data_IF_130888383831
#
_entry.id   IF_130888383831
#
_cell.length_a   1.000
_cell.length_b   1.000
_cell.length_c   1.000
_cell.angle_alpha   90.00
_cell.angle_beta   90.00
_cell.angle_gamma   90.00
#
_symmetry.space_group_name_H-M   'P 1'
#
loop_
_entity.id
_entity.type
_entity.pdbx_description
1 polymer ?
#
# COMPACT_ATOMS: atom_id res chain seq x y z
N UNK A 1 -33.15 12.25 5.81
CA UNK A 1 -32.57 10.80 6.31
C UNK A 1 -31.01 11.44 6.44
N UNK A 2 -30.76 11.41 7.64
CA UNK A 2 -29.08 11.71 8.01
C UNK A 2 -28.27 10.38 7.58
N UNK A 3 -27.11 10.40 6.42
CA UNK A 3 -26.65 9.13 6.67
C UNK A 3 -25.57 9.28 7.60
N UNK A 4 -25.33 8.71 8.15
CA UNK A 4 -24.72 7.99 9.41
C UNK A 4 -23.41 8.04 9.40
N UNK A 5 -22.54 9.46 8.99
CA UNK A 5 -20.89 9.29 8.67
C UNK A 5 -20.33 7.96 9.83
N UNK A 6 -20.27 6.72 9.05
CA UNK A 6 -19.20 5.57 9.93
C UNK A 6 -18.32 5.84 10.36
N UNK A 7 -17.36 5.97 10.80
CA UNK A 7 -16.06 6.42 10.94
C UNK A 7 -15.33 5.60 10.46
N UNK A 8 -14.14 6.10 9.82
CA UNK A 8 -13.57 5.78 9.11
C UNK A 8 -12.69 4.46 9.60
N UNK A 9 -12.65 4.30 10.77
CA UNK A 9 -12.00 2.40 11.37
C UNK A 9 -12.96 2.00 11.04
N UNK A 10 -14.16 1.41 10.98
CA UNK A 10 -15.73 0.97 10.57
C UNK A 10 -15.52 0.27 8.99
N UNK A 11 -15.06 1.01 8.26
CA UNK A 11 -14.91 0.56 7.10
C UNK A 11 -13.70 0.19 6.69
N UNK A 12 -12.54 0.19 7.18
CA UNK A 12 -11.13 -0.82 7.51
C UNK A 12 -11.42 -2.18 8.26
N UNK A 13 -12.57 -2.39 9.07
CA UNK A 13 -12.44 -3.55 10.14
C UNK A 13 -12.49 -4.76 9.22
N UNK A 14 -13.50 -4.98 8.08
CA UNK A 14 -13.50 -5.98 6.94
C UNK A 14 -11.66 -6.89 6.74
N UNK A 15 -11.10 -5.56 6.18
CA UNK A 15 -9.79 -5.77 6.04
C UNK A 15 -8.77 -6.12 6.56
N UNK A 16 -9.27 -5.13 8.07
CA UNK A 16 -8.43 -5.49 9.41
C UNK A 16 -8.46 -6.91 9.70
N UNK A 17 -9.86 -7.10 9.68
CA UNK A 17 -10.25 -9.21 9.99
C UNK A 17 -9.17 -10.15 9.02
N UNK A 18 -9.62 -9.77 8.04
CA UNK A 18 -8.96 -10.71 6.75
C UNK A 18 -7.35 -10.95 6.79
N UNK A 19 -6.99 -9.32 7.12
CA UNK A 19 -5.17 -9.67 6.98
C UNK A 19 -4.88 -10.21 8.78
N UNK A 20 -5.62 -9.95 9.62
CA UNK A 20 -5.08 -10.92 10.76
C UNK A 20 -4.91 -12.12 10.31
N UNK A 21 -6.27 -12.99 9.79
CA UNK A 21 -6.48 -14.27 9.28
C UNK A 21 -5.45 -14.85 8.61
N UNK A 22 -4.66 -13.59 7.48
CA UNK A 22 -4.19 -14.10 6.61
C UNK A 22 -2.19 -14.26 7.42
N UNK A 23 -2.17 -13.49 8.35
CA UNK A 23 -1.43 -13.36 9.40
C UNK A 23 -1.26 -14.62 10.24
N UNK A 24 -2.02 -15.15 10.56
CA UNK A 24 -2.31 -15.95 11.62
C UNK A 24 -2.05 -17.57 11.37
N UNK A 25 -2.04 -17.49 9.49
CA UNK A 25 -1.13 -18.99 8.85
C UNK A 25 0.09 -19.38 9.00
N UNK A 26 0.98 -18.21 9.70
CA UNK A 26 2.06 -18.24 10.12
C UNK A 26 3.35 -19.29 8.61
N UNK A 27 2.65 -18.92 7.58
CA UNK A 27 3.49 -18.82 6.64
C UNK A 27 4.63 -18.19 5.99
N UNK A 28 5.26 -18.22 5.30
CA UNK A 28 6.42 -17.28 4.99
C UNK A 28 6.15 -16.35 4.20
N UNK A 29 6.86 -15.16 4.70
CA UNK A 29 6.67 -13.75 3.78
C UNK A 29 6.07 -13.80 1.96
N UNK A 30 6.87 -14.63 1.67
CA UNK A 30 6.07 -14.52 0.08
C UNK A 30 4.40 -14.99 0.04
N UNK A 31 4.25 -15.97 0.75
CA UNK A 31 3.01 -16.17 0.58
C UNK A 31 2.23 -16.02 1.36
N UNK A 32 2.89 -15.53 2.68
CA UNK A 32 1.61 -13.44 3.44
C UNK A 32 1.36 -12.74 2.27
N UNK A 33 2.30 -12.53 1.92
CA UNK A 33 2.02 -11.28 1.23
C UNK A 33 1.14 -11.44 -0.10
N UNK A 34 1.02 -12.76 -0.75
CA UNK A 34 -0.13 -13.44 -1.69
C UNK A 34 -1.63 -13.51 -0.83
N UNK A 35 -1.20 -13.73 0.27
CA UNK A 35 -2.81 -14.31 1.57
C UNK A 35 -3.27 -12.86 1.53
N UNK A 36 -2.53 -12.11 1.87
CA UNK A 36 -2.46 -10.54 2.31
C UNK A 36 -3.46 -10.01 1.18
N UNK A 37 -2.30 -9.90 -0.16
CA UNK A 37 -3.14 -9.34 -1.47
C UNK A 37 -4.69 -10.01 -1.74
N UNK A 38 -4.99 -11.11 -1.81
CA UNK A 38 -6.21 -11.88 -1.74
C UNK A 38 -7.41 -11.47 -1.08
N UNK A 39 -7.07 -11.11 0.34
CA UNK A 39 -7.61 -10.17 1.15
C UNK A 39 -8.02 -8.56 1.10
N UNK A 40 -7.09 -7.91 0.64
CA UNK A 40 -7.45 -6.95 -0.40
C UNK A 40 -8.17 -6.80 -1.39
N UNK A 41 -8.29 -7.54 -2.34
CA UNK A 41 -9.12 -8.04 -3.71
C UNK A 41 -10.31 -8.16 -2.65
N UNK A 42 -10.88 -9.00 -1.32
CA UNK A 42 -11.64 -9.64 -1.14
C UNK A 42 -12.63 -7.92 -0.58
N UNK A 43 -11.90 -6.79 0.36
CA UNK A 43 -11.79 -6.67 1.23
C UNK A 43 -12.03 -4.76 0.68
N UNK A 44 -12.18 -4.85 -0.71
CA UNK A 44 -11.40 -3.86 -1.26
C UNK A 44 -11.89 -2.33 -0.97
N UNK A 45 -11.10 -1.60 0.18
CA UNK A 45 -11.47 -0.32 0.66
C UNK A 45 -12.07 0.62 -0.41
N UNK A 46 -12.50 1.34 0.10
CA UNK A 46 -12.99 2.71 -0.52
C UNK A 46 -12.30 3.81 -0.35
N UNK A 47 -11.60 5.06 -1.23
CA UNK A 47 -10.92 6.37 -0.93
C UNK A 47 -11.99 6.83 0.43
N UNK A 48 -12.36 7.18 0.76
CA UNK A 48 -13.41 7.07 2.10
C UNK A 48 -12.49 6.33 3.38
N UNK A 49 -11.93 5.52 3.07
CA UNK A 49 -10.73 5.42 4.15
C UNK A 49 -10.30 6.41 4.72
N UNK A 50 -10.11 7.33 3.72
CA UNK A 50 -9.31 8.76 4.06
C UNK A 50 -10.10 9.96 4.42
N UNK A 51 -10.09 10.68 5.46
CA UNK A 51 -10.48 11.99 5.27
C UNK A 51 -10.72 12.64 3.93
N UNK A 52 -11.36 13.57 3.11
CA UNK A 52 -11.30 14.87 2.41
C UNK A 52 -10.60 15.29 2.86
N UNK A 53 -9.72 15.70 3.43
CA UNK A 53 -8.46 16.82 3.69
C UNK A 53 -7.33 15.83 3.23
N UNK A 54 -7.24 13.96 3.59
CA UNK A 54 -5.89 13.61 3.25
C UNK A 54 -6.15 13.27 1.60
N UNK A 55 -7.18 13.20 1.39
CA UNK A 55 -7.13 12.64 -0.44
C UNK A 55 -6.60 13.70 -1.07
N UNK A 56 -6.52 15.02 -0.41
CA UNK A 56 -6.02 15.89 -1.29
C UNK A 56 -4.63 15.85 -1.94
N UNK A 57 -4.03 14.90 -0.75
CA UNK A 57 -2.69 15.04 -1.02
C UNK A 57 -1.54 16.23 -0.72
N UNK A 58 -0.84 16.12 -0.57
CA UNK A 58 0.25 17.32 -0.72
C UNK A 58 1.08 17.76 -2.38
N UNK A 59 1.44 19.14 -2.23
CA UNK A 59 2.31 19.50 -3.70
C UNK A 59 3.66 19.12 -3.04
N UNK A 60 4.45 19.08 -2.45
CA UNK A 60 5.93 18.56 -1.85
C UNK A 60 5.99 17.08 -2.61
N UNK A 61 5.13 16.17 -1.84
CA UNK A 61 5.31 15.13 -2.10
C UNK A 61 4.10 13.95 -2.41
N UNK A 62 4.32 12.50 -2.25
CA UNK A 62 3.35 11.53 -1.63
C UNK A 62 2.89 11.92 -0.44
N UNK A 63 1.91 11.58 -0.38
CA UNK A 63 1.45 11.34 1.28
C UNK A 63 1.18 10.03 1.71
N UNK A 64 1.64 9.64 3.06
CA UNK A 64 1.46 8.45 3.85
C UNK A 64 0.47 8.65 5.09
N UNK A 65 -0.29 7.96 5.00
CA UNK A 65 -1.28 7.64 6.20
C UNK A 65 -1.72 6.75 6.59
N UNK A 66 -1.61 6.64 8.11
CA UNK A 66 -1.21 5.06 9.18
C UNK A 66 -2.76 5.05 9.48
N UNK A 67 -3.48 4.06 8.69
CA UNK A 67 -4.98 3.66 9.07
C UNK A 67 -5.21 2.83 9.94
N UNK A 68 -4.10 1.66 9.87
CA UNK A 68 -4.53 0.86 11.02
C UNK A 68 -2.85 0.07 11.64
N UNK A 69 -2.55 -0.10 12.63
CA UNK A 69 -1.40 -0.46 13.36
C UNK A 69 -2.20 -2.09 14.15
N UNK A 70 -1.44 -3.26 13.85
CA UNK A 70 -1.94 -4.10 14.65
C UNK A 70 -1.42 -4.18 15.95
N UNK A 71 -2.12 -4.47 17.02
CA UNK A 71 -1.72 -4.26 18.84
C UNK A 71 -0.22 -5.38 18.89
N UNK A 72 -0.11 -5.69 18.46
CA UNK A 72 1.10 -7.24 18.46
C UNK A 72 2.02 -6.66 18.15
N UNK A 73 1.85 -6.21 16.72
CA UNK A 73 2.87 -4.83 15.80
C UNK A 73 3.43 -5.69 14.62
N UNK A 74 2.79 -6.97 14.42
CA UNK A 74 2.85 -7.89 13.40
C UNK A 74 2.21 -7.28 11.89
N UNK A 75 0.97 -6.42 11.45
CA UNK A 75 0.97 -5.97 10.65
C UNK A 75 0.90 -3.94 10.71
N UNK A 76 1.18 -3.56 9.53
CA UNK A 76 0.27 -2.02 9.58
C UNK A 76 -0.58 -1.79 8.20
N UNK A 77 -1.81 -1.27 7.95
CA UNK A 77 -2.31 -0.34 7.00
C UNK A 77 -1.95 1.05 6.42
N UNK A 78 -1.83 1.27 5.56
CA UNK A 78 -1.35 2.77 5.29
C UNK A 78 -2.12 3.10 3.86
N UNK A 79 -2.65 4.12 3.97
CA UNK A 79 -2.68 4.51 2.49
C UNK A 79 -2.03 5.69 2.00
N UNK A 80 -1.62 5.97 0.90
CA UNK A 80 -0.77 6.67 0.13
C UNK A 80 -1.43 7.10 -0.99
N UNK A 81 -1.14 8.05 -1.02
CA UNK A 81 -2.07 9.48 -1.61
C UNK A 81 -0.98 10.42 -2.28
N UNK A 82 -1.02 10.37 -3.78
CA UNK A 82 -0.16 10.52 -4.67
C UNK A 82 -0.45 11.57 -5.83
N UNK A 83 -0.30 12.81 -6.24
CA UNK A 83 -0.59 13.81 -7.28
C UNK A 83 0.13 13.41 -7.88
N UNK A 84 -0.55 14.34 -9.24
CA UNK A 84 -0.04 13.92 -10.51
C UNK A 84 1.97 14.15 -10.93
N UNK A 85 2.02 13.23 -11.12
CA UNK A 85 3.54 13.22 -11.80
C UNK A 85 4.44 12.79 -10.20
N UNK A 86 3.93 12.46 -9.15
CA UNK A 86 4.65 12.12 -7.85
C UNK A 86 5.03 10.47 -7.96
N UNK A 87 6.30 10.69 -7.65
CA UNK A 87 7.06 8.95 -7.88
C UNK A 87 7.99 8.59 -6.33
N UNK A 88 8.22 7.51 -5.87
CA UNK A 88 9.33 7.20 -4.87
C UNK A 88 10.46 6.88 -5.92
N UNK A 89 11.83 6.90 -4.75
CA UNK A 89 12.89 6.56 -4.76
C UNK A 89 12.62 5.25 -5.51
N UNK A 90 13.78 4.48 -5.85
CA UNK A 90 13.71 3.36 -6.36
C UNK A 90 14.35 2.59 -5.00
N UNK A 91 13.45 1.45 -4.23
CA UNK A 91 14.00 0.99 -2.76
C UNK A 91 12.96 -0.27 -2.81
N UNK A 92 13.76 -1.06 -1.85
CA UNK A 92 13.46 -2.09 -1.43
C UNK A 92 13.15 -1.79 -0.06
N UNK A 93 12.46 -3.12 0.75
CA UNK A 93 11.53 -3.14 1.87
C UNK A 93 12.30 -3.88 2.79
N UNK A 94 12.23 -3.85 4.30
CA UNK A 94 12.58 -4.77 5.66
C UNK A 94 11.57 -5.77 5.48
N UNK A 95 10.33 -5.99 5.22
CA UNK A 95 9.21 -7.01 5.30
C UNK A 95 8.63 -7.10 4.01
N UNK A 96 7.53 -8.16 4.03
CA UNK A 96 6.46 -8.38 3.05
C UNK A 96 5.87 -7.12 2.87
N UNK A 97 5.28 -6.74 1.84
CA UNK A 97 4.31 -6.09 1.44
C UNK A 97 2.86 -6.61 0.67
N UNK A 98 1.62 -6.07 0.51
CA UNK A 98 0.80 -6.27 0.25
C UNK A 98 0.12 -4.62 -0.64
N UNK A 99 -0.50 -4.68 -2.07
CA UNK A 99 -1.08 -3.24 -2.09
C UNK A 99 -2.09 -3.45 -2.61
N UNK A 100 -3.15 -2.61 -2.98
CA UNK A 100 -4.37 -2.23 -3.67
C UNK A 100 -4.52 -0.68 -4.29
N UNK A 101 -4.64 -0.56 -5.70
CA UNK A 101 -5.22 0.97 -6.04
C UNK A 101 -6.60 0.65 -5.91
N UNK A 102 -7.56 1.83 -5.31
CA UNK A 102 -8.11 2.12 -4.97
C UNK A 102 -8.50 3.76 -5.33
N UNK A 103 -7.99 4.09 -6.24
CA UNK A 103 -8.54 5.57 -7.04
C UNK A 103 -7.23 5.63 -8.05
N UNK A 104 -7.74 5.67 -9.10
CA UNK A 104 -6.62 6.03 -10.17
C UNK A 104 -5.51 5.39 -11.07
N UNK A 105 -4.66 5.29 -11.23
CA UNK A 105 -3.43 4.30 -11.70
C UNK A 105 -1.92 4.76 -10.84
N UNK A 106 -1.30 3.38 -10.52
CA UNK A 106 0.16 3.31 -10.22
C UNK A 106 0.94 2.91 -11.64
N UNK A 107 1.55 3.34 -12.12
CA UNK A 107 2.81 2.63 -12.69
C UNK A 107 3.93 2.41 -11.72
N UNK A 108 4.03 0.94 -12.11
CA UNK A 108 4.76 0.05 -11.57
C UNK A 108 6.08 -0.34 -11.73
N UNK A 109 7.87 0.06 -11.52
CA UNK A 109 8.58 -0.22 -12.24
C UNK A 109 9.46 -1.22 -11.31
N UNK A 110 9.65 -2.13 -11.91
CA UNK A 110 10.37 -3.62 -11.02
C UNK A 110 12.04 -3.87 -11.65
N UNK A 111 13.03 -3.42 -10.58
CA UNK A 111 14.17 -4.00 -10.88
C UNK A 111 14.98 -5.04 -10.39
N UNK A 112 16.47 -5.49 -11.26
CA UNK A 112 17.03 -6.94 -10.67
C UNK A 112 18.01 -5.72 -9.81
N UNK A 113 19.11 -6.65 -8.72
CA UNK A 113 20.35 -6.06 -8.02
C UNK A 113 20.63 -5.52 -8.40
N UNK A 114 21.33 -5.41 -9.99
CA UNK A 114 22.11 -4.34 -10.81
C UNK A 114 20.94 -3.25 -11.06
N UNK A 115 20.05 -2.90 -10.75
CA UNK A 115 19.37 -1.91 -11.26
C UNK A 115 18.88 -2.09 -12.54
N UNK A 116 18.72 -3.04 -13.26
CA UNK A 116 18.49 -3.37 -14.88
C UNK A 116 16.92 -3.10 -14.74
N UNK A 117 16.30 -2.57 -15.09
CA UNK A 117 14.59 -2.44 -15.00
C UNK A 117 14.13 -3.81 -15.95
N UNK A 118 13.33 -4.92 -15.43
CA UNK A 118 13.05 -5.86 -15.58
C UNK A 118 11.49 -6.16 -15.58
N UNK A 119 10.59 -5.33 -15.18
CA UNK A 119 9.31 -5.01 -15.57
C UNK A 119 8.56 -3.82 -15.53
N UNK A 120 7.72 -3.57 -16.06
CA UNK A 120 6.51 -2.53 -15.63
C UNK A 120 5.31 -2.70 -15.92
N UNK A 121 4.49 -2.28 -15.31
CA UNK A 121 2.95 -2.47 -14.71
C UNK A 121 1.58 -1.05 -14.33
N UNK A 122 0.71 -1.16 -15.37
CA UNK A 122 -0.14 0.26 -14.46
C UNK A 122 -1.16 -0.91 -13.81
N UNK A 123 -1.33 -0.36 -12.89
CA UNK A 123 -2.21 -0.68 -11.72
C UNK A 123 -2.79 -0.13 -11.20
N UNK A 124 -4.32 -0.41 -11.95
CA UNK A 124 -5.86 0.19 -11.99
C UNK A 124 -6.64 0.28 -10.49
N UNK A 125 -7.66 0.26 -10.46
CA UNK A 125 -8.30 0.38 -9.25
C UNK A 125 -9.04 -1.36 -9.21
N UNK A 126 -8.66 -1.90 -8.25
CA UNK A 126 -9.07 -3.54 -8.09
C UNK A 126 -7.79 -4.00 -8.49
N UNK A 127 -6.94 -3.94 -8.95
CA UNK A 127 -5.21 -4.27 -9.02
C UNK A 127 -4.88 -4.61 -7.83
N UNK A 128 -4.26 -5.51 -7.51
CA UNK A 128 -3.71 -6.32 -6.35
C UNK A 128 -2.48 -7.03 -6.17
N UNK A 129 -1.47 -6.55 -5.84
CA UNK A 129 0.21 -6.94 -5.44
C UNK A 129 0.52 -7.31 -4.30
N UNK A 130 1.26 -8.65 -4.26
CA UNK A 130 2.19 -8.96 -2.98
C UNK A 130 3.52 -9.40 -2.77
N UNK A 131 4.43 -9.03 -2.44
CA UNK A 131 5.96 -9.76 -2.56
C UNK A 131 6.41 -9.26 -1.20
N UNK A 132 7.40 -10.15 -1.23
CA UNK A 132 8.33 -10.04 -0.11
C UNK A 132 10.03 -10.03 -0.50
N UNK A 133 10.98 -9.25 0.45
CA UNK A 133 12.54 -9.60 0.00
C UNK A 133 12.76 -10.78 0.34
N UNK A 134 13.61 -10.94 -1.14
CA UNK A 134 14.81 -10.19 -1.90
C UNK A 134 13.98 -10.35 -3.00
N UNK A 135 13.91 -9.32 -3.87
CA UNK A 135 13.22 -9.23 -5.32
C UNK A 135 12.62 -7.92 -5.37
N UNK A 136 12.22 -7.42 -4.35
CA UNK A 136 11.51 -6.21 -4.24
C UNK A 136 11.89 -4.86 -4.37
N UNK A 137 12.76 -4.79 -5.17
CA UNK A 137 13.29 -3.51 -5.99
C UNK A 137 12.51 -2.98 -6.78
N UNK A 138 11.77 -1.91 -6.17
CA UNK A 138 10.80 -0.80 -6.89
C UNK A 138 10.45 0.56 -7.30
N UNK A 139 10.05 1.12 -7.85
CA UNK A 139 9.53 2.38 -8.18
C UNK A 139 7.92 2.54 -8.38
N UNK A 140 7.25 3.41 -7.87
CA UNK A 140 5.88 3.93 -7.96
C UNK A 140 5.86 5.20 -8.52
N UNK A 141 5.21 4.75 -9.49
CA UNK A 141 4.59 6.73 -10.30
C UNK A 141 3.01 6.82 -10.24
N UNK A 142 2.36 7.62 -10.17
CA UNK A 142 1.64 8.53 -10.17
C UNK A 142 1.68 9.02 -11.91
N UNK A 143 1.70 8.60 -13.03
CA UNK A 143 1.96 8.94 -14.03
C UNK A 143 0.60 9.87 -14.87
N UNK A 144 -0.50 10.17 -14.33
CA UNK A 144 -1.63 10.77 -14.56
C UNK A 144 -1.00 12.56 -14.57
N UNK A 145 -1.86 13.21 -15.50
CA UNK A 145 -1.71 14.64 -15.72
C UNK A 145 -2.39 15.10 -14.44
N UNK A 146 -3.87 15.12 -14.27
CA UNK A 146 -4.83 15.48 -13.43
C UNK A 146 -5.54 14.73 -12.56
N UNK A 147 -4.92 13.56 -12.29
CA UNK A 147 -5.95 12.46 -11.61
C UNK A 147 -5.00 12.02 -10.40
N UNK A 148 -5.36 12.51 -9.04
CA UNK A 148 -4.81 11.59 -7.80
C UNK A 148 -5.04 10.00 -7.90
N UNK A 149 -3.96 9.59 -7.66
CA UNK A 149 -3.76 8.29 -7.06
C UNK A 149 -4.08 7.87 -5.90
N UNK A 150 -4.81 7.09 -5.08
CA UNK A 150 -4.60 6.50 -4.01
C UNK A 150 -4.89 5.26 -3.74
N UNK A 151 -3.49 4.40 -2.93
CA UNK A 151 -3.39 2.77 -2.66
C UNK A 151 -3.34 2.40 -1.37
N UNK A 152 -4.09 1.50 -0.69
CA UNK A 152 -3.69 0.83 0.37
C UNK A 152 -2.46 -0.01 0.51
N UNK A 153 -1.35 0.05 1.07
CA UNK A 153 -0.58 -0.87 1.27
C UNK A 153 -0.82 -1.62 3.09
N UNK A 154 -0.18 -2.88 2.72
CA UNK A 154 0.31 -3.44 4.19
C UNK A 154 1.50 -4.15 4.21
N UNK A 155 1.91 -3.68 5.21
CA UNK A 155 3.11 -4.07 6.15
C UNK A 155 3.15 -5.07 7.18
N UNK A 156 3.99 -6.20 7.36
CA UNK A 156 4.19 -7.17 7.75
C UNK A 156 5.00 -6.61 9.13
N UNK A 157 4.74 -5.20 9.93
CA UNK A 157 5.27 -4.61 10.81
C UNK A 157 4.94 -3.47 11.27
N UNK A 158 5.27 -3.07 12.26
CA UNK A 158 4.67 -1.71 12.71
C UNK A 158 5.74 -0.54 12.54
N UNK A 159 4.83 0.03 11.07
CA UNK A 159 5.57 1.04 10.37
C UNK A 159 5.97 2.48 11.02
N UNK A 160 5.10 2.51 12.57
CA UNK A 160 5.11 3.80 13.00
C UNK A 160 6.46 3.62 13.99
N UNK A 161 7.09 2.50 14.18
CA UNK A 161 8.10 2.31 15.13
C UNK A 161 9.71 2.49 14.30
N UNK A 162 9.35 2.49 12.85
CA UNK A 162 10.32 2.37 12.20
C UNK A 162 10.64 3.27 10.93
N UNK A 163 9.58 4.31 10.92
CA UNK A 163 9.90 5.67 10.26
C UNK A 163 9.42 5.29 8.69
N UNK A 164 9.02 4.31 8.24
CA UNK A 164 8.45 3.80 7.11
C UNK A 164 8.97 2.57 6.46
N UNK A 165 8.83 1.53 5.47
CA UNK A 165 8.73 0.22 5.03
C UNK A 165 9.99 0.11 4.11
N UNK A 166 10.75 1.09 3.26
CA UNK A 166 11.98 1.11 2.92
C UNK A 166 12.81 0.46 3.72
N UNK A 167 13.37 -0.48 2.96
CA UNK A 167 15.12 -0.44 3.66
C UNK A 167 16.41 0.05 3.19
N UNK A 168 16.38 0.41 1.78
CA UNK A 168 17.09 0.95 0.72
C UNK A 168 16.87 2.33 -0.11
N UNK A 169 17.79 2.84 -0.53
CA UNK A 169 17.29 3.84 -1.53
C UNK A 169 18.43 3.87 -2.65
N UNK A 170 18.09 3.44 -3.65
CA UNK A 170 19.27 3.17 -4.53
C UNK A 170 19.47 4.18 -5.36
N UNK A 171 18.81 5.49 -5.45
CA UNK A 171 18.93 6.53 -6.64
C UNK A 171 19.24 7.93 -5.48
#
# INVERSE_FOLDING_TARGET
>A
MTATQMRPIARLSPLVDGVRAAVEHRADWSETALLVAEELRRNLPTPEILTPQQRLGSPESYRSHTLHVEPDGTFSIVGLVWRPGQLTRIHDHITWCAFAVIQGVEHEELFDADLNLIGESDNHVGDVSGFAPPGDIHRVHNTSADTTAISVHVYGTDVTRIGGSARRYYD
#
